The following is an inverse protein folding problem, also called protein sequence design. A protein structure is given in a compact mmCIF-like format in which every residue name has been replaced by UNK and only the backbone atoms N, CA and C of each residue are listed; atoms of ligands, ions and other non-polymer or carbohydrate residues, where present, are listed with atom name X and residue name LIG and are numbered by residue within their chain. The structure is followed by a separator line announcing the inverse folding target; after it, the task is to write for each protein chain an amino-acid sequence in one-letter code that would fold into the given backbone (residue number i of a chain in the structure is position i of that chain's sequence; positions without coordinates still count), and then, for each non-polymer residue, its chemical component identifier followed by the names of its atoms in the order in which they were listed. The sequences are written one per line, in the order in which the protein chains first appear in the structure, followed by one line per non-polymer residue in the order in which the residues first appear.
data_IF_657326462641
#
_entry.id   IF_657326462641
#
_cell.length_a   1.000
_cell.length_b   1.000
_cell.length_c   1.000
_cell.angle_alpha   90.00
_cell.angle_beta   90.00
_cell.angle_gamma   90.00
#
_symmetry.space_group_name_H-M   'P 1'
#
loop_
_entity.id
_entity.type
_entity.pdbx_description
1 polymer ?
#
# COMPACT_ATOMS: atom_id res chain seq x y z
N UNK A 1 25.11 -12.01 13.08
CA UNK A 1 25.53 -11.46 11.62
C UNK A 1 25.59 -12.46 10.72
N UNK A 2 25.57 -13.58 10.56
CA UNK A 2 25.85 -14.39 9.47
C UNK A 2 24.17 -15.21 9.21
N UNK A 3 23.47 -15.18 10.15
CA UNK A 3 22.15 -15.50 9.75
C UNK A 3 21.09 -14.32 9.28
N UNK A 4 21.31 -13.39 9.75
CA UNK A 4 20.65 -12.14 9.54
C UNK A 4 20.68 -12.20 7.99
N UNK A 5 22.43 -12.45 8.04
CA UNK A 5 22.52 -12.08 5.86
C UNK A 5 21.83 -13.22 5.42
N UNK A 6 21.83 -14.21 5.99
CA UNK A 6 21.10 -15.61 5.06
C UNK A 6 19.07 -15.42 5.03
N UNK A 7 18.62 -15.24 5.87
CA UNK A 7 17.61 -14.09 5.89
C UNK A 7 17.20 -13.53 4.95
N UNK A 8 17.96 -12.24 4.79
CA UNK A 8 18.17 -11.11 3.67
C UNK A 8 18.18 -11.90 2.48
N UNK A 9 19.26 -12.05 2.10
CA UNK A 9 19.24 -13.22 0.72
C UNK A 9 18.44 -14.05 0.52
N UNK A 10 17.91 -14.79 1.24
CA UNK A 10 16.41 -15.40 1.05
C UNK A 10 14.87 -14.66 0.52
N UNK A 11 15.22 -13.72 1.36
CA UNK A 11 14.29 -12.97 0.98
C UNK A 11 14.03 -11.65 -0.08
N UNK A 12 15.72 -11.14 -0.52
CA UNK A 12 15.76 -11.18 -1.92
C UNK A 12 15.31 -11.36 -3.26
N UNK A 13 15.42 -13.08 -2.84
CA UNK A 13 15.08 -14.30 -3.60
C UNK A 13 13.91 -14.34 -3.89
N UNK A 14 13.24 -14.35 -2.57
CA UNK A 14 11.13 -14.15 -2.89
C UNK A 14 10.56 -12.71 -3.24
N UNK A 15 11.29 -11.78 -3.55
CA UNK A 15 11.19 -10.34 -4.10
C UNK A 15 11.33 -10.98 -5.34
N UNK A 16 12.87 -11.17 -5.85
CA UNK A 16 12.93 -11.03 -7.14
C UNK A 16 11.93 -12.58 -7.38
N UNK A 17 11.39 -13.63 -7.38
CA UNK A 17 10.36 -14.32 -7.75
C UNK A 17 8.54 -13.70 -7.67
N UNK A 18 8.33 -12.79 -6.81
CA UNK A 18 7.21 -11.66 -7.10
C UNK A 18 7.29 -10.89 -7.98
N UNK A 19 8.44 -10.52 -8.29
CA UNK A 19 8.61 -9.64 -9.64
C UNK A 19 8.69 -10.37 -10.38
N UNK A 20 9.04 -11.15 -10.85
CA UNK A 20 8.90 -12.45 -12.17
C UNK A 20 7.83 -12.80 -12.34
N UNK A 21 6.93 -13.16 -11.25
CA UNK A 21 5.51 -13.91 -11.23
C UNK A 21 4.38 -12.21 -11.82
N UNK A 22 4.75 -11.16 -11.36
CA UNK A 22 3.64 -10.20 -11.78
C UNK A 22 4.57 -9.96 -13.46
N UNK A 23 5.32 -10.14 -13.60
CA UNK A 23 5.81 -9.59 -14.76
C UNK A 23 5.32 -10.65 -15.78
N UNK A 24 5.28 -12.04 -15.36
CA UNK A 24 5.22 -12.96 -16.26
C UNK A 24 3.62 -12.92 -16.75
N UNK A 25 3.07 -12.81 -15.68
CA UNK A 25 1.06 -12.50 -15.36
C UNK A 25 1.15 -11.00 -16.55
N UNK A 26 1.78 -10.21 -16.54
CA UNK A 26 1.36 -9.12 -17.42
C UNK A 26 1.80 -9.15 -18.94
N UNK A 27 3.08 -9.65 -19.17
CA UNK A 27 3.60 -10.26 -19.88
C UNK A 27 2.72 -11.05 -20.70
N UNK A 28 1.84 -12.01 -20.54
CA UNK A 28 0.84 -12.74 -21.02
C UNK A 28 -0.29 -11.78 -21.52
N UNK A 29 -0.50 -11.72 -20.39
CA UNK A 29 -1.72 -10.12 -21.00
C UNK A 29 -1.76 -9.30 -22.32
N UNK A 30 -0.49 -8.88 -21.54
CA UNK A 30 0.05 -8.08 -23.01
C UNK A 30 0.13 -9.08 -24.26
N UNK A 31 0.80 -10.26 -24.36
CA UNK A 31 1.22 -10.36 -25.69
C UNK A 31 -0.35 -11.09 -25.86
N UNK A 32 -0.93 -11.73 -25.07
CA UNK A 32 -2.54 -12.01 -25.77
C UNK A 32 -3.07 -10.46 -26.57
N UNK A 33 -2.99 -9.50 -25.75
CA UNK A 33 -3.92 -8.24 -26.29
C UNK A 33 -2.68 -7.53 -27.72
N UNK A 34 -1.81 -8.42 -27.92
CA UNK A 34 -0.88 -7.85 -29.20
C UNK A 34 -1.20 -8.50 -30.14
N UNK A 35 -1.00 -10.15 -29.89
CA UNK A 35 -0.65 -10.87 -30.99
C UNK A 35 -2.29 -11.75 -31.83
N UNK A 36 -2.33 -11.22 -33.11
CA UNK A 36 -3.54 -11.61 -33.47
C UNK A 36 -3.79 -12.89 -33.79
N UNK A 37 -2.82 -13.63 -34.04
CA UNK A 37 -2.85 -15.23 -34.31
C UNK A 37 -2.97 -16.07 -32.71
N UNK A 38 -2.38 -15.29 -31.45
CA UNK A 38 -2.84 -16.16 -30.33
C UNK A 38 -4.00 -15.84 -29.96
N UNK A 39 -4.59 -14.76 -29.98
CA UNK A 39 -5.77 -14.80 -29.47
C UNK A 39 -6.59 -15.48 -30.82
N UNK A 40 -6.56 -15.85 -32.04
CA UNK A 40 -7.49 -16.74 -32.33
C UNK A 40 -7.54 -17.98 -32.55
N UNK A 41 -6.43 -18.21 -31.83
CA UNK A 41 -6.29 -19.88 -31.22
C UNK A 41 -6.94 -20.08 -29.78
N UNK A 42 -6.55 -19.19 -29.17
CA UNK A 42 -7.42 -18.95 -27.74
C UNK A 42 -8.98 -18.89 -27.70
N UNK A 43 -9.61 -18.18 -28.91
CA UNK A 43 -11.11 -18.11 -29.48
C UNK A 43 -11.57 -19.30 -29.77
N UNK A 44 -10.50 -20.48 -30.83
CA UNK A 44 -11.02 -21.55 -31.16
C UNK A 44 -11.05 -22.67 -30.27
N UNK A 45 -10.13 -22.32 -29.04
CA UNK A 45 -9.99 -23.01 -27.49
C UNK A 45 -11.51 -22.65 -27.21
N UNK A 46 -11.98 -21.50 -26.88
CA UNK A 46 -12.86 -20.87 -26.58
C UNK A 46 -14.50 -21.62 -27.55
N UNK A 47 -14.38 -22.17 -28.40
CA UNK A 47 -15.29 -22.01 -29.22
C UNK A 47 -16.32 -21.05 -29.50
N UNK A 48 -15.09 -19.70 -30.00
CA UNK A 48 -16.17 -18.64 -30.81
C UNK A 48 -15.58 -18.47 -32.03
N UNK A 49 -16.47 -17.66 -32.60
CA UNK A 49 -16.48 -17.24 -34.25
C UNK A 49 -15.27 -16.44 -34.34
N UNK A 50 -14.21 -16.34 -35.50
CA UNK A 50 -12.99 -15.73 -35.30
C UNK A 50 -13.43 -13.59 -35.16
N UNK A 51 -13.40 -13.11 -34.17
CA UNK A 51 -13.54 -11.67 -33.35
C UNK A 51 -14.46 -11.48 -32.66
N UNK A 52 -15.43 -12.64 -32.45
CA UNK A 52 -16.17 -12.67 -31.40
C UNK A 52 -15.28 -12.23 -30.18
N UNK A 53 -15.86 -11.25 -29.10
CA UNK A 53 -15.30 -11.12 -27.65
C UNK A 53 -15.28 -12.33 -26.55
N UNK A 54 -14.36 -12.44 -26.33
CA UNK A 54 -14.56 -14.03 -25.28
C UNK A 54 -13.55 -13.28 -24.06
N UNK A 55 -13.75 -14.44 -22.87
CA UNK A 55 -13.11 -14.08 -21.43
C UNK A 55 -11.87 -15.42 -21.32
N UNK A 56 -11.04 -14.32 -20.82
CA UNK A 56 -9.55 -15.59 -20.92
C UNK A 56 -9.47 -15.30 -18.69
N UNK A 57 -10.22 -16.29 -18.19
CA UNK A 57 -9.33 -16.39 -16.51
C UNK A 57 -8.54 -16.76 -16.59
N UNK A 58 -7.16 -15.72 -16.13
CA UNK A 58 -5.67 -16.05 -15.59
C UNK A 58 -5.26 -16.80 -14.51
N UNK A 59 -4.37 -17.85 -14.04
CA UNK A 59 -2.87 -17.48 -13.52
C UNK A 59 -3.10 -17.10 -11.84
N UNK A 60 -3.97 -17.91 -11.38
CA UNK A 60 -4.01 -18.04 -9.73
C UNK A 60 -5.13 -16.77 -9.25
N UNK A 61 -5.30 -15.66 -9.86
CA UNK A 61 -5.77 -14.59 -9.93
C UNK A 61 -7.66 -14.58 -9.79
N UNK A 62 -8.30 -13.90 -8.95
CA UNK A 62 -9.88 -13.68 -9.68
C UNK A 62 -10.50 -12.72 -10.71
N UNK A 63 -9.07 -12.24 -11.56
CA UNK A 63 -9.23 -11.49 -12.72
C UNK A 63 -9.53 -12.23 -14.07
N UNK A 64 -10.11 -11.11 -14.64
CA UNK A 64 -10.98 -11.64 -16.57
C UNK A 64 -10.21 -10.70 -17.66
N UNK A 65 -9.64 -11.38 -18.36
CA UNK A 65 -9.25 -10.27 -19.95
C UNK A 65 -10.19 -10.82 -20.97
N UNK A 66 -10.91 -9.76 -20.89
CA UNK A 66 -11.83 -9.84 -22.16
C UNK A 66 -11.40 -9.58 -23.28
N UNK A 67 -11.38 -10.04 -24.46
CA UNK A 67 -10.03 -9.69 -25.26
C UNK A 67 -11.43 -10.08 -27.13
N UNK A 68 -11.65 -9.28 -27.73
CA UNK A 68 -12.02 -9.46 -29.32
C UNK A 68 -11.77 -8.15 -30.14
N UNK A 69 -12.70 -8.26 -31.16
CA UNK A 69 -13.33 -6.88 -32.26
C UNK A 69 -13.33 -5.62 -31.17
N UNK A 70 -13.94 -6.01 -30.22
CA UNK A 70 -13.99 -4.30 -29.54
C UNK A 70 -12.53 -3.79 -28.54
N UNK A 71 -11.60 -4.57 -28.39
CA UNK A 71 -10.09 -4.03 -28.11
C UNK A 71 -10.68 -5.22 -26.71
N UNK A 72 -9.76 -4.69 -25.50
CA UNK A 72 -10.34 -5.40 -24.32
C UNK A 72 -10.25 -4.68 -23.09
N UNK A 73 -10.71 -5.86 -22.21
CA UNK A 73 -10.90 -5.10 -20.95
C UNK A 73 -10.50 -5.67 -20.09
N UNK A 74 -10.40 -5.64 -18.72
CA UNK A 74 -9.69 -6.20 -17.27
C UNK A 74 -10.63 -6.00 -16.52
N UNK A 75 -11.57 -7.02 -16.00
CA UNK A 75 -12.63 -7.54 -15.18
C UNK A 75 -12.43 -8.22 -14.17
N UNK A 76 -12.86 -7.51 -12.86
CA UNK A 76 -12.60 -8.40 -11.83
C UNK A 76 -13.95 -9.57 -11.06
N UNK A 77 -14.51 -9.07 -11.75
CA UNK A 77 -15.54 -10.61 -12.05
C UNK A 77 -16.28 -11.04 -13.00
N UNK A 78 -16.25 -12.02 -13.57
CA UNK A 78 -16.88 -12.93 -14.42
C UNK A 78 -17.96 -12.15 -15.28
N UNK A 79 -17.70 -11.94 -16.16
CA UNK A 79 -19.09 -11.31 -17.11
C UNK A 79 -19.81 -12.60 -17.44
N UNK A 80 -21.52 -12.39 -17.13
CA UNK A 80 -22.36 -13.63 -17.86
C UNK A 80 -22.59 -13.72 -19.38
N UNK A 81 -22.53 -14.70 -19.68
CA UNK A 81 -23.32 -15.17 -21.34
C UNK A 81 -21.91 -14.81 -22.12
N UNK A 82 -20.53 -14.61 -21.66
CA UNK A 82 -19.61 -14.92 -22.66
C UNK A 82 -18.79 -15.95 -22.34
N UNK A 83 -18.02 -16.95 -23.57
CA UNK A 83 -17.49 -18.38 -23.41
C UNK A 83 -15.99 -17.52 -22.83
N UNK A 84 -15.77 -18.85 -21.72
CA UNK A 84 -14.29 -18.43 -20.91
C UNK A 84 -13.33 -19.68 -21.19
N UNK A 85 -12.24 -18.84 -21.58
CA UNK A 85 -10.85 -19.81 -21.46
C UNK A 85 -10.28 -19.78 -20.07
N UNK A 86 -9.54 -20.73 -19.47
CA UNK A 86 -8.86 -20.86 -18.36
C UNK A 86 -7.75 -21.14 -18.75
N UNK A 87 -6.70 -19.99 -18.61
CA UNK A 87 -5.17 -20.27 -19.31
C UNK A 87 -4.72 -21.17 -18.67
N UNK A 88 -5.09 -21.11 -17.28
CA UNK A 88 -4.19 -22.42 -16.28
C UNK A 88 -4.27 -23.42 -16.97
N UNK A 89 -5.60 -24.27 -17.20
CA UNK A 89 -5.94 -25.15 -18.06
C UNK A 89 -5.69 -25.26 -18.93
N UNK A 90 -5.60 -24.15 -19.96
CA UNK A 90 -4.88 -24.18 -21.36
C UNK A 90 -3.20 -25.13 -21.37
N UNK A 91 -2.87 -24.56 -20.36
CA UNK A 91 -1.33 -24.61 -20.45
C UNK A 91 -1.06 -25.56 -20.42
N UNK A 92 -1.58 -26.42 -18.53
CA UNK A 92 -1.72 -27.49 -18.74
C UNK A 92 -1.53 -28.55 -19.75
N UNK A 93 -2.88 -28.39 -20.58
CA UNK A 93 -2.95 -29.41 -21.43
C UNK A 93 -2.48 -29.21 -22.76
N UNK A 94 -2.12 -28.58 -23.16
CA UNK A 94 -1.50 -28.41 -24.54
C UNK A 94 -0.12 -27.48 -24.31
N UNK A 95 0.71 -28.41 -24.00
CA UNK A 95 2.03 -27.53 -24.23
C UNK A 95 2.73 -26.94 -24.94
N UNK A 96 2.64 -27.05 -26.25
CA UNK A 96 2.79 -26.46 -27.42
C UNK A 96 1.91 -25.22 -27.61
N UNK A 97 1.23 -24.83 -27.01
CA UNK A 97 0.54 -23.38 -26.47
C UNK A 97 1.24 -22.54 -25.90
N UNK A 98 1.95 -23.15 -24.93
CA UNK A 98 3.15 -22.14 -23.64
C UNK A 98 3.99 -22.03 -24.77
N UNK A 99 4.80 -23.05 -25.73
CA UNK A 99 5.63 -21.61 -26.92
C UNK A 99 4.77 -21.27 -27.34
N UNK A 100 3.96 -21.41 -28.11
CA UNK A 100 3.66 -20.28 -28.73
C UNK A 100 3.13 -18.79 -28.11
N UNK A 101 2.82 -19.13 -26.89
CA UNK A 101 2.55 -18.10 -25.50
C UNK A 101 3.66 -17.23 -25.57
N UNK A 102 5.08 -17.89 -25.39
CA UNK A 102 6.63 -17.44 -25.17
C UNK A 102 7.07 -17.19 -26.35
N UNK A 103 6.36 -17.50 -27.36
CA UNK A 103 7.50 -17.26 -28.70
C UNK A 103 6.47 -15.70 -29.01
N UNK A 104 5.20 -15.45 -28.90
CA UNK A 104 4.48 -14.20 -28.73
C UNK A 104 4.64 -13.08 -27.72
N UNK A 105 5.25 -13.40 -26.74
CA UNK A 105 6.01 -12.68 -25.80
C UNK A 105 6.99 -12.14 -26.43
N UNK A 106 8.17 -12.48 -26.61
CA UNK A 106 9.28 -12.10 -27.64
C UNK A 106 9.11 -11.59 -28.70
N UNK A 107 7.78 -11.90 -29.80
CA UNK A 107 7.69 -10.86 -30.72
C UNK A 107 6.94 -10.09 -30.64
N UNK A 108 6.41 -9.53 -29.14
CA UNK A 108 5.53 -8.57 -29.30
C UNK A 108 6.07 -7.70 -28.28
N UNK A 109 7.59 -8.13 -27.94
CA UNK A 109 8.04 -7.72 -26.56
C UNK A 109 7.25 -7.06 -25.05
N UNK A 110 6.55 -8.16 -24.90
CA UNK A 110 5.61 -8.02 -24.15
C UNK A 110 6.45 -8.74 -22.28
N UNK A 111 7.07 -9.19 -22.24
CA UNK A 111 8.24 -9.16 -21.13
C UNK A 111 8.73 -8.26 -20.87
N UNK A 112 9.57 -7.57 -22.05
CA UNK A 112 10.29 -6.11 -22.03
C UNK A 112 9.72 -5.71 -21.45
N UNK A 113 8.28 -4.88 -21.95
CA UNK A 113 7.53 -3.69 -21.90
C UNK A 113 6.87 -4.46 -20.18
N UNK A 114 6.52 -5.12 -19.88
CA UNK A 114 5.59 -5.50 -18.41
C UNK A 114 7.04 -5.15 -17.62
N UNK A 115 8.41 -5.99 -17.79
CA UNK A 115 9.33 -5.73 -17.00
C UNK A 115 9.47 -3.94 -16.72
N UNK A 116 9.31 -2.78 -17.77
CA UNK A 116 9.53 -1.44 -17.76
C UNK A 116 8.62 -0.85 -16.96
N UNK A 117 7.25 -1.80 -16.97
CA UNK A 117 6.30 -1.01 -16.16
C UNK A 117 6.34 -1.21 -14.79
N UNK A 118 6.47 -2.43 -14.76
CA UNK A 118 6.72 -2.69 -13.19
C UNK A 118 8.43 -2.93 -12.38
N UNK A 119 8.55 -2.05 -13.01
CA UNK A 119 10.06 -1.90 -12.41
C UNK A 119 10.20 -1.14 -11.22
N UNK A 120 9.25 -0.15 -12.07
CA UNK A 120 9.27 1.61 -10.69
C UNK A 120 8.41 1.02 -9.58
N UNK A 121 7.75 -0.21 -9.13
CA UNK A 121 7.05 -0.55 -7.75
C UNK A 121 8.25 -1.29 -7.02
N UNK A 122 9.44 -1.78 -7.87
CA UNK A 122 10.15 -2.37 -7.04
C UNK A 122 11.39 -1.50 -7.10
N UNK A 123 11.66 -0.57 -7.92
CA UNK A 123 12.83 0.40 -7.57
C UNK A 123 12.61 1.44 -6.76
N UNK A 124 13.46 1.65 -5.73
CA UNK A 124 13.11 2.34 -4.61
C UNK A 124 13.31 4.17 -4.90
N UNK A 125 14.04 4.50 -5.59
CA UNK A 125 14.19 6.01 -6.39
C UNK A 125 14.73 6.17 -7.96
N UNK A 126 14.24 7.05 -8.35
CA UNK A 126 13.63 8.30 -7.74
C UNK A 126 12.18 8.02 -7.17
N UNK A 127 11.05 8.24 -6.90
CA UNK A 127 9.71 8.12 -6.71
C UNK A 127 9.09 8.25 -8.04
N UNK A 128 8.06 6.90 -8.24
CA UNK A 128 7.47 7.08 -9.73
C UNK A 128 6.65 8.23 -9.26
N UNK A 129 6.49 8.58 -10.98
CA UNK A 129 5.79 9.57 -11.32
C UNK A 129 4.44 9.61 -11.67
N UNK A 130 3.03 10.15 -11.69
CA UNK A 130 1.47 9.85 -11.63
C UNK A 130 1.20 8.85 -12.91
N UNK A 131 2.19 9.76 -13.74
CA UNK A 131 1.85 8.43 -15.79
C UNK A 131 3.02 7.41 -15.49
N UNK A 132 3.46 7.31 -14.48
CA UNK A 132 3.72 5.51 -14.57
C UNK A 132 3.09 4.49 -13.40
N UNK A 133 2.85 5.51 -12.49
CA UNK A 133 1.48 4.91 -11.80
C UNK A 133 0.13 4.14 -12.18
N UNK A 134 -0.36 5.58 -13.08
CA UNK A 134 -1.39 5.23 -13.33
C UNK A 134 -1.25 4.23 -14.84
N UNK A 135 -0.25 3.94 -15.30
CA UNK A 135 0.10 2.98 -16.19
C UNK A 135 -0.03 1.47 -15.70
N UNK A 136 0.74 1.05 -14.10
CA UNK A 136 0.55 0.20 -13.25
C UNK A 136 -1.23 0.11 -13.09
N UNK A 137 -1.72 0.99 -12.33
CA UNK A 137 -2.81 0.86 -12.03
C UNK A 137 -3.65 0.80 -13.00
N UNK A 138 -3.85 0.72 -14.25
CA UNK A 138 -4.75 0.29 -15.51
C UNK A 138 -4.66 -1.15 -15.24
N UNK A 139 -3.65 -2.20 -15.04
CA UNK A 139 -3.62 -3.32 -15.07
C UNK A 139 -3.60 -3.89 -13.65
N UNK A 140 -4.10 -2.92 -12.67
CA UNK A 140 -4.55 -3.08 -11.34
C UNK A 140 -5.50 -4.65 -11.19
N UNK A 141 -6.39 -4.72 -11.54
CA UNK A 141 -7.26 -6.46 -11.37
C UNK A 141 -6.27 -7.29 -11.82
N UNK A 142 -5.47 -7.56 -12.44
CA UNK A 142 -4.63 -8.40 -12.73
C UNK A 142 -3.32 -8.53 -11.24
N UNK A 143 -3.06 -8.05 -11.33
CA UNK A 143 -1.88 -7.37 -10.23
C UNK A 143 -1.90 -7.51 -8.89
N UNK A 144 -3.25 -6.84 -8.44
CA UNK A 144 -3.40 -6.16 -7.05
C UNK A 144 -3.20 -7.34 -5.76
N UNK A 145 -3.75 -8.57 -6.38
CA UNK A 145 -3.88 -9.63 -5.11
C UNK A 145 -2.19 -10.46 -5.37
N UNK A 146 -1.39 -10.50 -6.27
CA UNK A 146 0.50 -10.51 -5.94
C UNK A 146 0.85 -9.17 -5.85
N UNK A 147 0.45 -7.78 -5.98
CA UNK A 147 0.98 -6.94 -5.17
C UNK A 147 0.53 -6.92 -3.40
N UNK A 148 -0.41 -7.61 -3.22
CA UNK A 148 -0.47 -7.90 -2.11
C UNK A 148 0.31 -8.50 -1.37
N UNK A 149 0.13 -9.90 -2.31
CA UNK A 149 1.16 -11.34 -1.94
C UNK A 149 2.48 -10.71 -1.58
N UNK A 150 2.75 -10.04 -2.27
CA UNK A 150 4.23 -9.21 -2.26
C UNK A 150 4.51 -8.40 -0.82
N UNK A 151 3.52 -7.48 -1.10
CA UNK A 151 3.69 -7.00 0.24
C UNK A 151 3.71 -7.31 1.59
N UNK A 152 2.88 -8.44 1.25
CA UNK A 152 3.09 -9.28 3.25
C UNK A 152 4.36 -10.35 2.94
N UNK A 153 5.11 -10.49 2.19
CA UNK A 153 6.51 -11.31 1.63
C UNK A 153 7.84 -10.03 2.74
N UNK A 154 7.18 -9.35 2.23
CA UNK A 154 8.05 -7.66 2.19
C UNK A 154 8.17 -7.44 3.81
N UNK A 155 7.09 -7.78 4.16
CA UNK A 155 6.88 -7.30 6.38
C UNK A 155 8.17 -8.01 7.10
N UNK A 156 8.20 -9.66 7.41
CA UNK A 156 9.20 -10.06 8.14
C UNK A 156 10.46 -9.33 7.49
N UNK A 157 10.94 -9.16 6.17
CA UNK A 157 12.28 -8.39 5.86
C UNK A 157 12.34 -7.61 6.72
N UNK A 158 11.44 -6.38 6.62
CA UNK A 158 11.43 -5.15 7.21
C UNK A 158 11.16 -5.46 8.59
N UNK A 159 11.04 -6.18 9.50
CA UNK A 159 11.21 -6.45 10.97
C UNK A 159 12.30 -6.77 10.93
N UNK A 160 13.46 -7.76 10.46
CA UNK A 160 14.32 -8.23 10.54
C UNK A 160 15.38 -6.95 10.53
N UNK A 161 15.05 -6.27 9.07
CA UNK A 161 15.98 -4.92 9.12
C UNK A 161 15.89 -4.02 9.66
N UNK A 162 14.36 -3.77 10.41
CA UNK A 162 14.26 -2.83 11.48
C UNK A 162 15.46 -3.02 12.64
N UNK A 163 15.46 -4.11 12.97
CA UNK A 163 16.05 -4.37 14.16
C UNK A 163 17.39 -4.07 14.04
N UNK A 164 17.81 -4.65 12.78
CA UNK A 164 19.65 -4.23 12.58
C UNK A 164 19.90 -2.51 12.57
N UNK A 165 18.94 -1.90 11.77
CA UNK A 165 18.62 -0.02 11.58
C UNK A 165 18.50 0.34 13.24
N UNK A 166 17.79 -0.53 13.74
CA UNK A 166 17.50 0.61 15.25
C UNK A 166 18.70 0.33 15.79
N UNK A 167 19.24 -0.84 16.09
CA UNK A 167 20.71 -0.78 16.51
C UNK A 167 21.88 0.02 16.42
N UNK A 168 21.74 0.02 14.70
CA UNK A 168 22.93 0.98 14.31
C UNK A 168 22.74 2.59 14.41
N UNK A 169 21.58 2.54 14.49
CA UNK A 169 20.84 4.34 14.62
C UNK A 169 21.15 4.41 16.50
N UNK A 170 21.10 3.88 16.74
CA UNK A 170 21.61 3.95 18.60
C UNK A 170 22.55 3.69 18.85
N UNK A 171 24.03 3.07 18.29
CA UNK A 171 25.21 3.54 18.35
C UNK A 171 25.67 5.06 17.78
N UNK A 172 27.36 4.86 18.68
CA UNK A 172 28.32 6.30 18.04
C UNK A 172 28.74 5.88 16.60
N UNK A 173 28.02 5.92 15.94
CA UNK A 173 28.42 6.55 14.57
C UNK A 173 29.24 6.00 13.73
N UNK A 174 28.53 5.05 12.41
CA UNK A 174 29.69 4.47 11.32
C UNK A 174 28.96 3.58 10.58
N UNK A 175 28.92 2.61 11.19
CA UNK A 175 28.17 1.31 10.28
C UNK A 175 27.31 1.12 9.74
N UNK A 176 26.19 1.79 9.88
CA UNK A 176 25.17 1.62 9.37
C UNK A 176 24.58 2.37 7.89
N UNK A 177 25.48 2.46 7.26
CA UNK A 177 25.05 3.08 5.73
C UNK A 177 24.31 2.31 4.46
N UNK A 178 24.16 0.98 4.68
CA UNK A 178 23.49 -0.06 3.61
C UNK A 178 22.14 -0.49 4.10
N UNK A 179 22.16 -1.07 5.38
CA UNK A 179 20.61 -1.60 6.14
C UNK A 179 19.72 -0.44 6.04
N UNK A 180 19.96 0.58 6.62
CA UNK A 180 18.93 2.27 6.51
C UNK A 180 18.39 2.37 4.88
N UNK A 181 19.31 2.32 4.01
CA UNK A 181 18.69 2.67 2.88
C UNK A 181 18.53 0.84 1.96
N UNK A 182 18.78 -0.11 2.70
CA UNK A 182 18.07 -1.29 1.96
C UNK A 182 16.57 -1.20 2.97
N UNK A 183 16.29 -0.79 3.93
CA UNK A 183 14.86 -0.59 4.97
C UNK A 183 14.37 0.29 4.08
N UNK A 184 14.82 1.96 3.84
CA UNK A 184 14.02 2.46 3.20
C UNK A 184 13.23 2.18 2.07
N UNK A 185 14.20 1.44 1.06
CA UNK A 185 13.80 0.81 -0.17
C UNK A 185 12.49 0.44 -0.28
N UNK A 186 13.02 -0.91 0.53
CA UNK A 186 11.88 -1.93 0.74
C UNK A 186 10.39 -1.52 1.10
N UNK A 187 10.77 -0.60 2.43
CA UNK A 187 9.49 0.37 2.77
C UNK A 187 8.92 1.16 1.23
N UNK A 188 9.46 1.76 0.80
CA UNK A 188 8.97 2.22 -0.75
C UNK A 188 8.03 0.86 -1.62
N UNK A 189 9.10 0.54 -1.54
CA UNK A 189 7.93 -1.39 -2.22
C UNK A 189 6.90 -1.42 -1.69
N UNK A 190 7.15 -2.00 -0.40
CA UNK A 190 5.82 -1.78 0.44
C UNK A 190 4.58 -1.05 0.05
N UNK A 191 4.57 0.23 0.36
CA UNK A 191 4.02 1.31 -0.25
C UNK A 191 3.19 0.82 -1.55
N UNK A 192 4.23 0.95 -2.11
CA UNK A 192 3.56 1.24 -3.66
C UNK A 192 3.01 -0.06 -4.16
N UNK A 193 3.48 -1.13 -3.49
CA UNK A 193 2.54 -2.70 -3.67
C UNK A 193 1.40 -2.44 -2.96
N UNK A 194 0.61 -1.98 -1.69
CA UNK A 194 -0.22 -1.88 -0.81
C UNK A 194 -0.95 -0.38 -1.81
N UNK A 195 -0.55 0.38 -2.65
CA UNK A 195 -1.09 1.30 -3.61
C UNK A 195 -2.10 0.47 -4.64
N UNK A 196 -1.05 -0.57 -4.89
CA UNK A 196 -1.62 -1.22 -6.46
C UNK A 196 -2.79 -2.35 -5.83
N UNK A 197 -2.59 -2.81 -4.64
CA UNK A 197 -3.39 -3.91 -4.10
C UNK A 197 -4.84 -2.92 -3.65
N UNK A 198 -4.84 -1.76 -3.13
CA UNK A 198 -5.81 -0.92 -2.34
C UNK A 198 -6.61 -0.06 -3.06
N UNK A 199 -7.20 -0.53 -4.06
CA UNK A 199 -8.35 0.26 -4.80
C UNK A 199 -9.93 -0.09 -4.50
N UNK A 200 -10.77 1.30 -4.52
CA UNK A 200 -11.86 0.60 -4.04
C UNK A 200 -12.81 -0.20 -4.35
N UNK A 201 -12.50 -1.12 -6.10
CA UNK A 201 -12.76 -1.98 -6.85
C UNK A 201 -12.24 -3.28 -6.86
N UNK A 202 -11.11 -3.28 -5.36
CA UNK A 202 -10.52 -4.35 -4.92
C UNK A 202 -11.44 -5.08 -3.50
N UNK A 203 -12.06 -4.04 -3.31
CA UNK A 203 -12.68 -3.99 -1.52
C UNK A 203 -13.67 -5.94 -1.81
N UNK A 204 -14.19 -6.45 -2.99
CA UNK A 204 -14.59 -7.61 -2.70
C UNK A 204 -13.39 -8.71 -1.90
N UNK A 205 -12.15 -9.12 -3.07
CA UNK A 205 -11.79 -10.02 -2.68
C UNK A 205 -10.70 -9.62 -0.94
N UNK A 206 -10.77 -8.06 -0.96
CA UNK A 206 -10.25 -7.68 0.46
C UNK A 206 -10.79 -8.32 1.71
N UNK A 207 -12.26 -8.22 1.22
CA UNK A 207 -12.85 -8.12 2.59
C UNK A 207 -13.35 -9.54 2.25
N UNK A 208 -13.34 -10.68 1.29
CA UNK A 208 -12.86 -12.14 1.33
C UNK A 208 -11.84 -12.65 2.15
N UNK A 209 -11.12 -11.82 1.76
CA UNK A 209 -9.23 -12.05 2.60
C UNK A 209 -9.07 -11.82 3.89
N UNK A 210 -10.04 -10.52 4.59
CA UNK A 210 -10.26 -10.26 5.63
C UNK A 210 -10.77 -11.31 6.54
N UNK A 211 -11.76 -12.01 5.71
CA UNK A 211 -12.83 -12.70 6.56
C UNK A 211 -11.98 -14.56 6.90
N UNK A 212 -10.88 -14.28 5.41
CA UNK A 212 -10.07 -15.91 5.75
C UNK A 212 -9.47 -16.08 6.98
N UNK A 213 -8.93 -15.40 7.58
CA UNK A 213 -8.46 -15.20 8.82
C UNK A 213 -8.70 -14.51 9.80
N UNK A 214 -8.27 -15.00 11.53
CA UNK A 214 -8.20 -14.32 12.66
C UNK A 214 -7.80 -13.22 12.87
N UNK A 215 -7.43 -11.70 12.71
CA UNK A 215 -6.63 -10.81 13.32
C UNK A 215 -6.42 -10.68 14.59
N UNK A 216 -5.43 -11.22 15.31
CA UNK A 216 -4.57 -11.28 16.29
C UNK A 216 -4.34 -9.80 16.55
N UNK A 217 -3.04 -9.61 15.53
CA UNK A 217 -2.36 -8.55 15.97
C UNK A 217 -1.89 -7.80 15.05
N UNK A 218 -2.64 -7.36 13.75
CA UNK A 218 -2.41 -6.87 12.79
C UNK A 218 -3.86 -6.15 12.06
N UNK A 219 -3.19 -5.00 11.52
CA UNK A 219 -4.31 -3.99 10.70
C UNK A 219 -3.82 -3.49 9.57
N UNK A 220 -4.69 -3.03 8.45
CA UNK A 220 -4.08 -3.25 7.32
C UNK A 220 -3.34 -1.63 7.06
N UNK A 221 -3.16 -1.18 7.94
CA UNK A 221 -2.74 0.28 8.24
C UNK A 221 -1.34 0.16 9.34
N UNK A 222 -0.96 -1.09 10.18
CA UNK A 222 -0.25 -0.34 11.17
C UNK A 222 1.29 -0.80 11.05
N UNK A 223 1.74 -1.57 9.90
CA UNK A 223 2.75 -2.13 9.44
C UNK A 223 3.79 -0.53 8.74
N UNK A 224 2.59 0.27 7.94
CA UNK A 224 3.01 1.19 7.26
C UNK A 224 3.08 2.93 8.10
N UNK A 225 2.13 2.67 9.11
CA UNK A 225 1.94 3.87 10.24
C UNK A 225 3.30 3.43 11.10
N UNK A 226 3.49 2.37 11.42
CA UNK A 226 4.54 2.18 12.56
C UNK A 226 5.85 3.11 12.08
N UNK A 227 6.28 3.31 11.23
CA UNK A 227 7.17 3.74 10.39
C UNK A 227 7.24 5.42 10.42
N UNK A 228 6.33 6.19 10.82
CA UNK A 228 5.72 7.42 11.32
C UNK A 228 6.15 8.51 10.03
N UNK A 229 5.81 8.53 9.07
CA UNK A 229 5.75 9.06 7.68
C UNK A 229 4.69 9.40 7.38
N UNK A 230 4.39 10.74 6.78
CA UNK A 230 3.08 11.02 6.38
C UNK A 230 2.76 10.44 4.58
N UNK A 231 3.88 10.01 4.19
CA UNK A 231 3.16 9.15 3.10
C UNK A 231 2.78 8.13 3.04
N UNK A 232 3.82 7.09 3.80
CA UNK A 232 3.08 5.83 4.27
C UNK A 232 2.03 6.02 5.47
N UNK A 233 1.34 6.79 5.62
CA UNK A 233 -0.28 7.46 6.42
C UNK A 233 -1.02 7.17 5.24
N UNK A 234 -0.47 8.28 4.50
CA UNK A 234 -1.88 8.37 2.92
C UNK A 234 -1.83 6.95 3.26
N UNK A 235 -0.91 6.21 2.43
CA UNK A 235 -0.88 5.09 2.10
C UNK A 235 -1.69 3.83 3.11
N UNK A 236 -1.69 4.21 4.13
CA UNK A 236 -2.08 3.11 4.85
C UNK A 236 -3.67 3.15 5.05
N UNK A 237 -4.31 5.14 5.24
CA UNK A 237 -5.48 5.17 5.21
C UNK A 237 -6.11 4.65 4.05
N UNK A 238 -5.57 4.51 2.46
CA UNK A 238 -6.02 4.00 1.60
C UNK A 238 -6.24 2.90 1.54
N UNK A 239 -5.35 2.00 2.37
CA UNK A 239 -5.83 0.28 2.41
C UNK A 239 -6.76 0.34 3.48
N UNK A 240 -6.84 0.91 4.55
CA UNK A 240 -7.85 0.44 5.51
C UNK A 240 -9.56 0.86 5.11
N UNK A 241 -9.53 2.41 4.37
CA UNK A 241 -10.51 2.41 3.46
C UNK A 241 -10.66 1.38 2.16
N UNK A 242 -9.86 0.10 1.43
CA UNK A 242 -10.38 -0.12 0.61
C UNK A 242 -10.85 -1.68 1.04
N UNK A 243 -10.09 -1.68 2.38
CA UNK A 243 -10.98 -3.18 2.93
C UNK A 243 -12.00 -2.70 3.91
N UNK A 244 -12.50 -1.15 4.43
CA UNK A 244 -13.60 -1.05 4.89
C UNK A 244 -14.53 -1.77 5.56
N UNK A 245 -15.06 -1.82 5.81
CA UNK A 245 -16.46 -2.30 6.90
C UNK A 245 -15.77 -3.95 7.07
N UNK A 246 -15.54 -4.64 6.51
CA UNK A 246 -14.67 -5.79 6.86
C UNK A 246 -13.79 -6.13 8.26
N UNK A 247 -13.06 -4.95 8.18
CA UNK A 247 -11.91 -4.66 9.42
C UNK A 247 -12.14 -3.73 10.53
N UNK A 248 -13.24 -3.10 10.14
CA UNK A 248 -14.31 -2.19 11.53
C UNK A 248 -13.75 -2.68 12.93
N UNK A 249 -14.13 -4.26 13.74
CA UNK A 249 -14.42 -4.64 14.51
C UNK A 249 -13.05 -5.18 14.57
N UNK A 250 -12.11 -5.82 13.34
CA UNK A 250 -10.45 -5.79 13.51
C UNK A 250 -10.61 -4.54 14.25
N UNK A 251 -10.19 -3.21 14.01
CA UNK A 251 -9.95 -2.55 14.70
C UNK A 251 -10.44 -2.20 15.72
N UNK A 252 -11.80 -2.49 15.75
CA UNK A 252 -11.91 -1.84 17.14
C UNK A 252 -11.77 -2.92 18.24
N UNK A 253 -11.73 -4.07 17.99
CA UNK A 253 -10.87 -4.87 19.12
C UNK A 253 -9.43 -4.60 19.25
N UNK A 254 -8.63 -4.26 18.68
CA UNK A 254 -7.34 -3.77 18.39
C UNK A 254 -7.34 -2.63 19.38
N UNK A 255 -7.83 -1.71 19.22
CA UNK A 255 -8.02 -0.37 19.91
C UNK A 255 -8.22 -0.73 21.59
N UNK A 256 -9.31 -1.66 21.96
CA UNK A 256 -9.56 -2.42 22.98
C UNK A 256 -8.25 -3.00 23.91
N UNK A 257 -7.55 -3.18 23.35
CA UNK A 257 -6.44 -3.97 23.55
C UNK A 257 -5.19 -3.48 23.52
N UNK A 258 -5.15 -2.22 22.82
CA UNK A 258 -4.22 -1.50 22.99
C UNK A 258 -3.30 -1.18 23.88
N UNK A 259 -1.97 -1.42 24.14
CA UNK A 259 -1.38 -1.31 25.50
C UNK A 259 -0.15 -0.03 24.95
N UNK A 260 -0.09 0.38 23.69
CA UNK A 260 0.52 1.09 23.28
C UNK A 260 0.68 2.39 22.43
N UNK A 261 0.60 3.61 22.33
CA UNK A 261 0.24 4.96 21.99
C UNK A 261 0.15 4.52 20.29
N UNK A 262 1.20 4.33 19.49
CA UNK A 262 0.97 3.97 17.97
C UNK A 262 -0.45 3.41 17.80
N UNK A 263 -0.30 2.04 18.34
CA UNK A 263 -1.56 0.89 18.32
C UNK A 263 -2.56 2.13 18.17
N UNK A 264 -3.25 2.53 19.38
CA UNK A 264 -4.53 3.29 19.62
C UNK A 264 -4.51 4.53 18.15
N UNK A 265 -3.38 5.24 18.13
CA UNK A 265 -3.15 6.15 16.74
C UNK A 265 -3.64 5.24 15.20
N UNK A 266 -2.92 4.11 15.51
CA UNK A 266 -3.48 2.95 14.17
C UNK A 266 -4.74 2.61 14.13
N UNK A 267 -5.31 2.20 15.15
CA UNK A 267 -6.59 2.17 15.23
C UNK A 267 -7.99 3.10 15.16
N UNK A 268 -7.62 4.00 15.86
CA UNK A 268 -8.35 5.13 15.25
C UNK A 268 -8.22 5.99 14.00
N UNK A 269 -6.96 6.03 13.47
CA UNK A 269 -6.79 6.45 12.13
C UNK A 269 -6.96 5.57 11.21
N UNK A 270 -7.21 4.77 11.05
CA UNK A 270 -8.01 3.66 10.53
C UNK A 270 -9.08 3.66 10.54
N UNK A 271 -9.95 3.18 11.39
CA UNK A 271 -11.22 3.66 11.62
C UNK A 271 -12.08 4.90 10.86
N UNK A 272 -11.19 6.29 11.14
CA UNK A 272 -11.35 7.46 11.03
C UNK A 272 -11.13 7.38 9.20
N UNK A 273 -10.13 6.46 8.36
CA UNK A 273 -9.94 6.28 6.89
C UNK A 273 -11.15 5.82 6.51
N UNK A 274 -12.38 4.52 7.34
CA UNK A 274 -13.06 3.74 6.99
C UNK A 274 -13.83 4.25 6.65
N UNK A 275 -14.38 5.23 7.87
CA UNK A 275 -15.79 6.33 8.20
C UNK A 275 -16.00 7.17 7.07
N UNK A 276 -14.34 7.85 6.92
CA UNK A 276 -14.47 9.06 5.43
C UNK A 276 -14.57 8.14 3.85
N UNK A 277 -14.38 7.33 3.88
CA UNK A 277 -14.36 6.39 2.81
C UNK A 277 -15.46 5.89 2.56
N UNK A 278 -16.54 5.29 3.63
CA UNK A 278 -17.80 4.90 3.72
C UNK A 278 -18.51 5.71 4.22
N UNK A 279 -19.56 6.46 3.82
CA UNK A 279 -20.19 7.03 4.81
C UNK A 279 -21.30 6.82 5.32
N UNK A 280 -21.81 5.63 5.06
CA UNK A 280 -22.88 4.86 6.26
C UNK A 280 -22.49 4.12 7.30
N UNK A 281 -21.24 3.53 6.89
CA UNK A 281 -20.33 3.30 8.79
C UNK A 281 -19.97 3.73 9.20
N UNK A 282 -20.19 5.70 8.72
CA UNK A 282 -19.06 6.70 9.78
C UNK A 282 -20.15 6.60 10.74
N UNK A 283 -21.54 6.92 11.18
CA UNK A 283 -21.84 7.09 12.20
C UNK A 283 -21.86 5.99 13.27
N UNK A 284 -21.73 4.50 12.80
CA UNK A 284 -21.80 3.55 13.73
C UNK A 284 -20.36 3.31 14.60
N UNK A 285 -19.43 4.11 13.45
CA UNK A 285 -18.19 3.81 13.94
C UNK A 285 -18.04 5.05 15.34
N UNK A 286 -18.79 6.25 14.90
CA UNK A 286 -18.53 7.52 15.75
C UNK A 286 -18.72 6.75 17.58
N UNK A 287 -20.56 6.30 17.28
CA UNK A 287 -21.16 5.77 18.49
C UNK A 287 -20.13 4.49 19.22
N UNK A 288 -19.12 3.86 18.48
CA UNK A 288 -18.19 2.73 18.63
C UNK A 288 -17.41 3.51 19.75
N UNK A 289 -16.85 4.42 19.22
CA UNK A 289 -15.72 5.68 19.83
C UNK A 289 -16.13 6.37 21.35
N UNK A 290 -17.00 6.58 20.35
CA UNK A 290 -17.52 7.62 21.87
C UNK A 290 -18.17 6.42 23.46
N UNK A 291 -18.27 5.47 22.77
CA UNK A 291 -18.66 4.43 23.96
C UNK A 291 -17.30 4.04 24.64
N UNK A 292 -16.26 3.58 24.13
CA UNK A 292 -14.94 3.27 23.71
C UNK A 292 -14.37 4.38 24.50
N UNK A 293 -14.33 5.84 24.62
CA UNK A 293 -13.39 6.55 24.87
C UNK A 293 -12.90 6.93 26.25
N UNK A 294 -14.29 6.92 27.12
CA UNK A 294 -13.90 7.14 28.55
C UNK A 294 -13.50 5.48 29.37
N UNK A 295 -13.49 4.19 29.08
CA UNK A 295 -12.97 3.24 29.57
C UNK A 295 -11.30 3.00 28.91
N UNK A 296 -11.31 3.56 27.83
CA UNK A 296 -9.93 3.53 27.63
C UNK A 296 -9.05 4.49 27.88
N UNK A 297 -9.54 5.38 28.36
CA UNK A 297 -9.07 6.65 29.09
C UNK A 297 -8.27 6.42 30.47
N UNK A 298 -9.24 5.71 31.57
CA UNK A 298 -9.32 4.93 32.65
C UNK A 298 -8.17 4.15 32.42
N UNK A 299 -7.99 3.03 31.42
CA UNK A 299 -6.72 2.12 31.68
C UNK A 299 -5.69 2.39 31.28
N UNK A 300 -5.15 3.56 30.62
CA UNK A 300 -3.97 4.16 29.98
C UNK A 300 -3.41 5.07 30.91
N UNK A 301 -2.01 4.91 31.37
CA UNK A 301 -1.09 5.40 31.56
C UNK A 301 -0.21 6.75 31.44
N UNK A 302 -0.80 6.74 29.86
CA UNK A 302 -0.18 8.18 29.07
C UNK A 302 -1.61 9.06 28.50
N UNK A 303 -2.34 9.39 29.14
CA UNK A 303 -3.93 10.14 29.35
C UNK A 303 -3.73 11.01 27.78
N UNK A 304 -2.95 12.03 28.32
CA UNK A 304 -2.79 13.11 27.12
C UNK A 304 -2.54 12.74 25.28
N UNK A 305 -2.01 11.28 25.40
CA UNK A 305 -1.67 11.05 23.96
C UNK A 305 -2.61 10.45 23.23
N UNK A 306 -3.02 9.77 24.17
CA UNK A 306 -4.70 8.57 23.99
C UNK A 306 -5.72 10.06 23.95
N UNK A 307 -6.23 10.81 24.80
CA UNK A 307 -7.03 11.46 24.47
C UNK A 307 -7.00 12.10 23.55
N UNK A 308 -6.07 13.16 22.51
CA UNK A 308 -5.51 13.84 21.65
C UNK A 308 -6.07 12.92 20.64
N UNK A 309 -5.61 11.50 20.15
CA UNK A 309 -5.91 10.93 19.21
C UNK A 309 -7.15 10.70 19.39
N UNK A 310 -8.24 10.53 20.12
CA UNK A 310 -9.52 10.11 19.99
C UNK A 310 -10.45 11.39 19.76
N UNK A 311 -10.07 12.75 20.66
CA UNK A 311 -10.88 13.98 19.84
C UNK A 311 -10.32 14.10 18.38
N UNK A 312 -8.93 13.72 18.01
CA UNK A 312 -8.41 13.60 16.76
C UNK A 312 -9.69 13.00 15.33
N UNK A 313 -9.98 11.97 16.23
CA UNK A 313 -10.44 11.10 15.26
C UNK A 313 -12.01 11.51 14.84
N UNK A 314 -12.52 11.99 16.45
CA UNK A 314 -14.18 12.64 16.34
C UNK A 314 -14.21 13.81 15.44
N UNK A 315 -13.23 14.59 15.79
CA UNK A 315 -13.27 15.85 14.77
C UNK A 315 -13.60 15.83 13.65
N UNK A 316 -12.68 14.98 13.13
CA UNK A 316 -12.42 14.30 11.36
C UNK A 316 -13.58 13.74 11.04
N UNK A 317 -14.29 12.84 11.71
CA UNK A 317 -15.65 12.55 11.36
C UNK A 317 -16.68 13.01 11.94
N UNK A 318 -17.10 14.11 12.71
CA UNK A 318 -18.09 15.14 13.27
C UNK A 318 -17.84 16.09 12.33
N UNK A 319 -16.97 17.01 12.00
CA UNK A 319 -16.76 18.32 11.58
C UNK A 319 -17.32 18.38 10.15
N UNK A 320 -17.31 19.72 9.22
CA UNK A 320 -16.86 19.56 8.00
C UNK A 320 -15.09 19.77 8.34
N UNK A 321 -14.51 18.98 6.85
CA UNK A 321 -13.43 19.39 6.32
C UNK A 321 -12.56 20.28 7.09
N UNK A 322 -11.74 20.30 8.56
CA UNK A 322 -10.83 21.35 8.48
C UNK A 322 -10.40 21.79 7.41
N UNK A 323 -9.94 23.32 6.95
CA UNK A 323 -9.53 23.85 6.03
C UNK A 323 -7.71 23.84 5.78
N UNK A 324 -7.49 23.17 4.92
CA UNK A 324 -5.63 23.02 4.34
C UNK A 324 -5.02 23.70 4.95
N UNK A 325 -5.47 24.15 6.12
CA UNK A 325 -4.08 25.33 6.75
C UNK A 325 -2.87 24.27 7.55
N UNK A 326 -3.17 23.61 8.26
CA UNK A 326 -2.37 22.65 9.24
C UNK A 326 -1.62 21.37 7.87
N UNK A 327 -1.91 21.65 7.04
CA UNK A 327 -1.12 20.65 5.90
C UNK A 327 -0.12 21.37 5.04
N UNK A 328 -0.29 22.88 5.60
CA UNK A 328 0.71 23.91 4.55
C UNK A 328 2.05 23.68 4.88
N UNK A 329 2.75 22.62 5.92
CA UNK A 329 4.36 22.62 6.03
C UNK A 329 4.59 21.25 5.24
N UNK A 330 3.68 20.08 4.62
CA UNK A 330 3.92 19.03 4.03
C UNK A 330 4.31 19.45 2.46
N UNK A 331 3.50 21.04 2.49
CA UNK A 331 3.86 21.30 0.85
C UNK A 331 3.11 20.81 -0.28
N UNK A 332 1.68 19.89 0.25
CA UNK A 332 1.04 19.25 -0.83
C UNK A 332 -0.71 20.39 -0.72
N UNK A 333 -1.04 20.36 -1.63
CA UNK A 333 -2.42 20.13 -2.27
C UNK A 333 -2.92 20.04 -3.40
N UNK A 334 -4.14 19.33 -2.99
CA UNK A 334 -4.87 18.00 -4.00
C UNK A 334 -4.56 19.39 -5.37
N UNK A 335 -4.13 18.38 -6.27
CA UNK A 335 -4.65 18.91 -7.63
C UNK A 335 -2.94 19.12 -8.28
N UNK A 336 -1.97 18.99 -7.19
CA UNK A 336 -0.48 20.08 -7.48
C UNK A 336 0.32 18.94 -8.34
N UNK A 337 1.17 19.52 -8.91
CA UNK A 337 2.25 18.66 -9.29
C UNK A 337 3.20 17.83 -8.48
N UNK A 338 3.50 18.19 -7.25
CA UNK A 338 4.05 17.64 -6.58
C UNK A 338 3.41 16.32 -5.98
N UNK A 339 2.09 15.65 -5.47
CA UNK A 339 1.59 14.85 -5.12
C UNK A 339 1.72 14.69 -3.43
N UNK A 340 1.61 13.81 -2.88
CA UNK A 340 1.52 13.66 -1.71
C UNK A 340 3.26 13.12 -1.18
N UNK A 341 4.01 13.06 -2.41
CA UNK A 341 5.05 12.61 -1.83
C UNK A 341 5.66 13.32 -2.48
N UNK A 342 6.08 14.81 -1.25
CA UNK A 342 6.66 15.78 -0.88
C UNK A 342 8.19 15.24 -0.13
N UNK A 343 8.93 16.09 0.02
CA UNK A 343 9.91 15.70 0.56
C UNK A 343 9.34 15.83 2.28
N UNK A 344 9.02 16.98 2.73
CA UNK A 344 8.27 16.84 4.11
C UNK A 344 7.08 15.84 3.99
N UNK A 345 6.55 15.19 3.43
CA UNK A 345 5.81 13.85 3.44
C UNK A 345 6.49 12.55 4.00
N UNK A 346 7.79 12.56 3.10
CA UNK A 346 8.27 11.40 3.37
C UNK A 346 9.22 11.14 4.47
N UNK A 347 9.21 11.89 5.46
CA UNK A 347 9.80 12.12 6.75
C UNK A 347 9.29 12.78 7.94
N UNK A 348 8.39 13.56 7.54
CA UNK A 348 7.07 14.35 8.58
C UNK A 348 7.22 13.18 9.26
N UNK A 349 6.22 13.35 10.88
CA UNK A 349 5.76 12.79 11.79
C UNK A 349 4.13 12.66 11.23
N UNK A 350 3.39 12.06 11.16
CA UNK A 350 1.88 11.95 11.45
C UNK A 350 1.71 12.04 12.57
N UNK A 351 1.96 11.97 13.23
CA UNK A 351 1.83 11.67 15.35
C UNK A 351 2.59 12.78 16.20
N UNK A 352 2.99 13.99 14.86
CA UNK A 352 3.41 15.33 15.28
C UNK A 352 2.49 16.28 15.27
N UNK A 353 1.86 16.94 16.41
CA UNK A 353 0.77 17.97 16.95
C UNK A 353 0.84 18.87 15.93
N UNK A 354 0.11 19.53 15.53
CA UNK A 354 -0.34 21.11 15.01
C UNK A 354 -0.86 22.26 15.72
N UNK A 355 -0.70 23.28 15.15
CA UNK A 355 -0.68 24.35 16.28
C UNK A 355 -2.78 24.41 17.00
N UNK A 356 -3.26 23.70 16.83
CA UNK A 356 -4.63 23.27 17.42
C UNK A 356 -4.41 22.40 18.33
N UNK A 357 -3.46 21.35 18.53
CA UNK A 357 -2.79 20.22 19.29
C UNK A 357 -3.58 18.95 19.08
N UNK A 358 -3.82 19.02 17.97
CA UNK A 358 -4.76 17.47 16.75
C UNK A 358 -3.39 17.01 16.36
N UNK A 359 -3.11 16.02 16.49
CA UNK A 359 -2.50 14.83 15.33
C UNK A 359 -2.64 15.47 14.28
N UNK A 360 -1.25 15.68 13.25
CA UNK A 360 -1.36 16.05 12.22
C UNK A 360 -1.77 14.91 10.74
N UNK A 361 -1.65 13.80 11.47
CA UNK A 361 -1.78 12.48 9.95
C UNK A 361 -3.60 12.85 10.69
N UNK A 362 -4.80 12.30 11.06
CA UNK A 362 -5.94 12.94 11.16
C UNK A 362 -6.32 14.23 10.67
N UNK A 363 -5.56 15.17 10.20
CA UNK A 363 -6.17 16.50 9.40
C UNK A 363 -5.95 15.97 7.92
N UNK A 364 -5.35 15.31 7.50
CA UNK A 364 -4.64 14.77 6.26
C UNK A 364 -5.49 13.81 5.66
N UNK A 365 -6.59 12.65 6.56
CA UNK A 365 -7.55 12.14 6.06
C UNK A 365 -8.63 12.70 5.00
N UNK A 366 -8.77 13.98 5.23
CA UNK A 366 -10.45 14.38 4.02
C UNK A 366 -9.99 13.93 3.19
N UNK A 367 -8.52 14.65 2.77
CA UNK A 367 -7.37 14.66 1.96
C UNK A 367 -7.39 13.54 1.03
N UNK A 368 -7.29 12.41 1.72
CA UNK A 368 -6.74 11.18 1.44
C UNK A 368 -7.79 10.67 0.70
N UNK A 369 -9.17 10.87 1.50
CA UNK A 369 -10.08 10.14 0.84
C UNK A 369 -10.93 10.88 -0.52
N UNK A 370 -10.17 11.82 -0.59
CA UNK A 370 -10.91 12.74 -1.84
C UNK A 370 -9.95 12.11 -2.97
N UNK A 371 -8.91 12.06 -2.82
CA UNK A 371 -7.85 12.14 -3.79
C UNK A 371 -8.03 10.85 -4.62
N UNK A 372 -7.32 11.20 -5.97
CA UNK A 372 -7.14 9.96 -6.80
C UNK A 372 -5.79 9.21 -6.49
N UNK A 373 -6.20 8.10 -6.95
CA UNK A 373 -4.95 7.29 -6.52
C UNK A 373 -3.57 7.25 -6.63
N UNK A 374 -3.29 8.14 -7.62
CA UNK A 374 -2.15 8.72 -8.50
C UNK A 374 -1.93 9.78 -7.74
N UNK A 375 -2.73 10.78 -6.84
CA UNK A 375 -2.00 11.86 -6.54
C UNK A 375 -1.13 12.00 -5.21
N UNK A 376 -0.94 10.14 -4.78
CA UNK A 376 0.18 9.68 -3.86
C UNK A 376 1.72 10.09 -4.64
N UNK A 377 1.93 10.47 -5.72
CA UNK A 377 3.24 10.61 -6.99
C UNK A 377 3.10 11.55 -7.21
N UNK A 378 4.37 12.54 -7.53
CA UNK A 378 4.09 13.48 -8.38
C UNK A 378 4.22 13.35 -9.66
N UNK A 379 3.57 14.72 -10.71
CA UNK A 379 3.09 14.33 -11.74
C UNK A 379 4.46 14.37 -12.82
N UNK A 380 5.72 14.57 -12.21
CA UNK A 380 6.97 14.40 -13.02
C UNK A 380 7.45 13.21 -12.58
N UNK A 381 8.20 12.36 -12.87
CA UNK A 381 9.59 11.55 -11.82
C UNK A 381 10.07 12.87 -11.21
N UNK A 382 10.45 12.63 -10.02
CA UNK A 382 11.29 13.63 -8.92
C UNK A 382 12.52 13.92 -10.04
N UNK A 383 12.89 14.90 -10.77
CA UNK A 383 14.04 14.16 -11.81
C UNK A 383 15.37 15.56 -10.54
N UNK A 384 16.47 14.97 -10.32
CA UNK A 384 17.35 15.21 -9.46
C UNK A 384 17.46 16.29 -9.10
N UNK A 385 16.96 16.80 -7.82
CA UNK A 385 18.20 17.69 -6.79
C UNK A 385 18.00 18.24 -5.61
N UNK A 386 18.44 16.52 -4.93
CA UNK A 386 18.58 16.22 -3.72
C UNK A 386 17.60 15.44 -3.57
N UNK A 387 18.14 13.93 -3.18
CA UNK A 387 17.39 12.59 -2.59
C UNK A 387 17.56 12.80 -0.92
N UNK A 388 16.61 12.13 -0.24
CA UNK A 388 16.51 12.69 0.78
C UNK A 388 17.77 12.30 1.67
N UNK A 389 18.56 13.00 2.30
CA UNK A 389 19.98 12.53 2.20
C UNK A 389 19.51 11.65 3.71
N UNK A 390 20.71 10.38 3.79
CA UNK A 390 20.70 9.58 4.40
C UNK A 390 20.78 10.19 5.90
N UNK A 391 20.39 11.27 6.75
CA UNK A 391 21.03 11.75 7.83
C UNK A 391 19.66 12.41 8.30
N UNK A 392 18.34 12.34 6.89
CA UNK A 392 17.32 12.98 7.25
C UNK A 392 16.34 11.79 7.23
N UNK A 393 17.17 10.67 6.71
CA UNK A 393 15.81 9.16 6.46
C UNK A 393 16.59 9.09 8.00
N UNK A 394 17.47 8.74 8.64
CA UNK A 394 17.94 8.68 9.89
C UNK A 394 17.46 8.97 11.15
N UNK A 395 17.28 10.24 10.89
CA UNK A 395 16.60 11.11 11.74
C UNK A 395 15.19 11.18 11.80
N UNK A 396 14.46 10.56 10.65
CA UNK A 396 12.86 10.20 11.03
C UNK A 396 12.78 8.79 11.46
N UNK A 397 13.90 8.07 11.82
CA UNK A 397 13.76 6.62 11.84
C UNK A 397 14.26 6.73 13.17
N UNK A 398 15.13 7.25 13.45
CA UNK A 398 15.18 7.26 15.05
C UNK A 398 14.36 7.99 16.49
N UNK A 399 13.46 9.13 15.41
CA UNK A 399 11.83 9.28 15.92
C UNK A 399 11.13 8.44 16.25
N UNK A 400 10.82 7.69 15.33
CA UNK A 400 10.01 6.75 15.29
C UNK A 400 10.22 5.54 15.95
N UNK A 401 11.29 5.00 16.47
CA UNK A 401 11.73 3.62 17.19
C UNK A 401 13.00 4.04 18.39
N UNK A 402 13.85 5.28 18.27
CA UNK A 402 14.38 5.28 19.65
C UNK A 402 13.80 6.10 20.37
N UNK A 403 13.21 5.74 21.84
CA UNK A 403 13.07 6.22 22.65
C UNK A 403 13.95 7.40 22.82
N UNK A 404 13.51 9.03 22.55
CA UNK A 404 13.85 10.08 22.84
C UNK A 404 14.55 10.46 23.90
N UNK A 405 16.12 10.19 23.86
CA UNK A 405 16.34 10.74 25.82
C UNK A 405 15.63 11.70 26.58
N UNK A 406 15.17 11.16 27.79
CA UNK A 406 13.93 11.92 28.11
C UNK A 406 14.88 13.37 28.59
N UNK A 407 14.32 14.10 28.11
CA UNK A 407 15.13 15.79 28.19
C UNK A 407 15.30 15.47 29.71
N UNK A 408 16.40 15.74 30.44
CA UNK A 408 16.95 15.54 31.99
C UNK A 408 15.10 16.56 32.70
N UNK A 409 14.53 16.26 33.08
CA UNK A 409 13.55 17.18 33.83
C UNK A 409 14.12 18.32 34.40
N UNK A 410 14.07 19.79 33.43
CA UNK A 410 14.28 20.87 34.37
C UNK A 410 13.54 20.78 35.69
N UNK A 411 14.15 20.57 36.74
CA UNK A 411 13.51 20.87 37.67
C UNK A 411 14.00 22.24 37.82
N UNK A 412 12.48 22.87 38.13
CA UNK A 412 12.91 24.30 37.83
C UNK A 412 12.86 24.44 39.80
N UNK A 413 14.03 24.75 40.47
CA UNK A 413 14.51 25.07 41.70
C UNK A 413 13.47 26.26 42.03
N UNK A 414 12.92 26.44 42.93
CA UNK A 414 12.39 27.43 43.56
C UNK A 414 13.46 28.18 44.54
#
# INVERSE_FOLDING_TARGET
MLEVNGEIERMVELLGAARTDMVTQLAAAMAIIRDAPLRERLGKIAGVDPGQDFLIGQLKNQSWLKVGRHGYTIDRKRQTGWSVVDLDEVLRTLPEFEKSLQDSMQRTYATRDAYGILEALFEPSPIQSRSNFHEIFAWAPLLEQMAYNAAMRILPVLDTLRSVVRFELSGTSGIGATSLRAYWQLLHALGQLTLVASSNEARPWLADMANSFVWESWTPSFVLLRERTFWLAAIAARSAAAFGESVVEGYLRRLSHARHPMMVFDALFGLTAIGLANPPSKAGILAELDSMRDANLALSGDHSVYLISYESAVRVLSGPSVGQREFRELHWRAGSAAGMATRPALIGDPTALSASGEYLGFSMLPFVADSSHDEHFPKFPAQSDREISRGKIAAAFRRAWVAEPTSPTRHFLN
#
